data_IF_367051973937
#
_entry.id   IF_367051973937
#
_cell.length_a   1.000
_cell.length_b   1.000
_cell.length_c   1.000
_cell.angle_alpha   90.00
_cell.angle_beta   90.00
_cell.angle_gamma   90.00
#
_symmetry.space_group_name_H-M   'P 1'
#
loop_
_entity.id
_entity.type
_entity.pdbx_description
1 polymer ?
#
# COMPACT_ATOMS: atom_id res chain seq x y z
N UNK A 1 -1.40 -42.19 -16.52
CA UNK A 1 0.01 -41.20 -17.75
C UNK A 1 1.01 -41.19 -17.06
N UNK A 2 0.83 -39.94 -15.40
CA UNK A 2 1.63 -39.70 -14.94
C UNK A 2 2.34 -40.47 -14.57
N UNK A 3 2.39 -41.62 -13.66
CA UNK A 3 2.93 -42.63 -13.11
C UNK A 3 3.65 -43.50 -14.10
N UNK A 4 2.84 -43.75 -15.14
CA UNK A 4 3.42 -44.65 -16.07
C UNK A 4 5.01 -43.84 -16.75
N UNK A 5 4.70 -42.03 -17.17
CA UNK A 5 5.32 -41.68 -17.56
C UNK A 5 7.07 -41.66 -17.03
N UNK A 6 6.80 -41.26 -15.27
CA UNK A 6 7.69 -41.49 -14.02
C UNK A 6 8.41 -42.82 -13.88
N UNK A 7 7.13 -44.01 -14.22
CA UNK A 7 8.03 -44.77 -14.20
C UNK A 7 9.12 -45.26 -15.42
N UNK A 8 9.06 -45.06 -16.14
CA UNK A 8 9.35 -44.79 -17.95
C UNK A 8 10.70 -44.27 -17.41
N UNK A 9 10.29 -43.25 -17.16
CA UNK A 9 11.72 -42.03 -17.21
C UNK A 9 12.63 -42.71 -16.21
N UNK A 10 12.29 -43.32 -14.98
CA UNK A 10 13.04 -44.08 -14.19
C UNK A 10 14.18 -45.53 -14.96
N UNK A 11 13.16 -46.22 -15.88
CA UNK A 11 13.23 -47.58 -16.46
C UNK A 11 14.43 -47.32 -17.42
N UNK A 12 13.90 -46.44 -17.82
CA UNK A 12 14.97 -46.08 -19.30
C UNK A 12 16.63 -45.30 -18.83
N UNK A 13 16.53 -45.11 -17.85
CA UNK A 13 17.81 -44.08 -16.99
C UNK A 13 17.93 -42.84 -18.37
N UNK A 14 16.91 -41.94 -18.25
CA UNK A 14 16.90 -41.21 -19.34
C UNK A 14 17.99 -40.02 -19.26
N UNK A 15 18.23 -39.49 -17.73
CA UNK A 15 18.67 -38.75 -17.48
C UNK A 15 20.15 -39.27 -16.59
N UNK A 16 21.73 -38.91 -16.62
CA UNK A 16 22.12 -39.23 -15.81
C UNK A 16 22.25 -38.38 -14.56
N UNK A 17 21.87 -37.60 -14.60
CA UNK A 17 21.77 -36.12 -12.95
C UNK A 17 19.86 -36.62 -12.14
N UNK A 18 19.88 -36.73 -11.10
CA UNK A 18 18.37 -37.12 -11.04
C UNK A 18 18.64 -35.90 -10.02
N UNK A 19 17.60 -34.68 -10.01
CA UNK A 19 17.05 -33.43 -9.10
C UNK A 19 16.22 -33.91 -8.02
N UNK A 20 16.60 -33.89 -6.65
CA UNK A 20 15.99 -33.99 -5.94
C UNK A 20 15.31 -32.48 -5.44
N UNK A 21 14.15 -32.23 -5.67
CA UNK A 21 13.46 -31.30 -4.59
C UNK A 21 12.64 -31.30 -3.23
N UNK A 22 13.83 -31.26 -2.02
CA UNK A 22 13.60 -31.42 -0.80
C UNK A 22 12.11 -30.67 -0.36
N UNK A 23 11.48 -31.41 1.01
CA UNK A 23 10.42 -30.57 1.21
C UNK A 23 10.24 -29.25 1.63
N UNK A 24 9.63 -28.30 1.07
CA UNK A 24 9.71 -26.81 1.58
C UNK A 24 9.73 -27.30 3.29
N UNK A 25 10.29 -26.52 3.76
CA UNK A 25 10.59 -26.07 5.49
C UNK A 25 9.52 -24.62 5.80
N UNK A 26 7.91 -24.57 5.31
CA UNK A 26 7.09 -24.27 5.38
C UNK A 26 6.25 -24.18 6.78
N UNK A 27 5.65 -23.95 7.45
CA UNK A 27 4.81 -24.44 8.55
C UNK A 27 3.26 -25.30 7.77
N UNK A 28 2.75 -26.05 8.95
CA UNK A 28 1.97 -26.64 7.68
C UNK A 28 0.85 -25.64 7.80
N UNK A 29 -0.12 -25.82 7.09
CA UNK A 29 -1.38 -25.31 7.03
C UNK A 29 -1.89 -25.64 5.11
N UNK A 30 -2.99 -24.83 4.82
CA UNK A 30 -3.37 -24.94 3.82
C UNK A 30 -3.12 -23.80 3.06
N UNK A 31 -2.24 -24.16 1.31
CA UNK A 31 -1.33 -23.04 0.53
C UNK A 31 -2.09 -23.13 -0.74
N UNK A 32 -2.04 -21.81 -1.04
CA UNK A 32 -2.22 -21.60 -2.74
C UNK A 32 -0.93 -20.77 -3.59
N UNK A 33 -0.75 -20.93 -4.55
CA UNK A 33 0.22 -20.20 -5.21
C UNK A 33 -1.15 -18.75 -5.50
N UNK A 34 0.13 -17.76 -4.87
CA UNK A 34 -0.84 -16.00 -5.47
C UNK A 34 0.34 -15.16 -6.01
N UNK A 35 -0.23 -14.36 -7.43
CA UNK A 35 0.51 -13.50 -7.32
C UNK A 35 -0.31 -12.17 -6.93
N UNK A 36 0.64 -11.18 -6.90
CA UNK A 36 0.24 -10.05 -6.18
C UNK A 36 -1.04 -9.01 -6.41
N UNK A 37 -1.29 -9.08 -7.62
CA UNK A 37 -2.38 -8.82 -8.26
C UNK A 37 -3.92 -9.28 -7.89
N UNK A 38 -3.57 -11.04 -7.63
CA UNK A 38 -4.42 -11.57 -7.14
C UNK A 38 -4.77 -11.43 -5.60
N UNK A 39 -3.57 -11.50 -5.02
CA UNK A 39 -3.86 -10.95 -3.35
C UNK A 39 -4.15 -10.31 -3.27
N UNK A 40 -3.79 -8.84 -3.46
CA UNK A 40 -4.10 -7.47 -3.77
C UNK A 40 -5.79 -7.56 -4.02
N UNK A 41 -6.44 -7.99 -5.27
CA UNK A 41 -7.66 -8.24 -5.28
C UNK A 41 -8.99 -8.79 -4.00
N UNK A 42 -8.55 -10.27 -3.29
CA UNK A 42 -8.68 -10.88 -2.30
C UNK A 42 -9.02 -10.30 -1.17
N UNK A 43 -7.57 -9.14 -0.61
CA UNK A 43 -7.49 -8.25 0.07
C UNK A 43 -8.56 -7.46 0.20
N UNK A 44 -9.01 -6.44 -0.76
CA UNK A 44 -9.66 -6.03 -1.31
C UNK A 44 -11.29 -6.48 -0.87
N UNK A 45 -11.71 -7.60 -1.18
CA UNK A 45 -12.81 -8.09 -1.10
C UNK A 45 -13.34 -8.71 -0.37
N UNK A 46 -11.63 -8.88 1.13
CA UNK A 46 -12.09 -9.38 2.55
C UNK A 46 -12.51 -8.00 3.04
N UNK A 47 -11.77 -7.30 2.82
CA UNK A 47 -11.91 -5.62 3.23
C UNK A 47 -13.48 -5.64 3.48
N UNK A 48 -14.45 -5.18 2.26
CA UNK A 48 -15.36 -5.09 1.96
C UNK A 48 -16.54 -5.92 2.84
N UNK A 49 -15.98 -6.74 2.75
CA UNK A 49 -16.98 -8.11 3.71
C UNK A 49 -16.75 -8.12 5.15
N UNK A 50 -15.71 -7.24 5.94
CA UNK A 50 -15.67 -7.14 7.00
C UNK A 50 -16.13 -5.67 7.28
N UNK A 51 -16.09 -4.79 6.61
CA UNK A 51 -16.93 -3.30 7.01
C UNK A 51 -17.89 -3.58 6.69
N UNK A 52 -18.76 -4.87 5.67
CA UNK A 52 -19.71 -4.88 5.55
C UNK A 52 -20.32 -4.13 4.62
N UNK A 53 -19.76 -3.90 3.33
CA UNK A 53 -19.75 -2.51 2.50
C UNK A 53 -19.84 -3.63 0.83
N UNK A 54 -20.16 -2.69 0.18
CA UNK A 54 -20.00 -2.93 -0.99
C UNK A 54 -18.85 -2.69 -1.64
N UNK A 55 -18.32 -3.34 -2.28
CA UNK A 55 -16.90 -3.22 -3.19
C UNK A 55 -17.02 -2.73 -4.48
N UNK A 56 -16.80 -1.13 -4.84
CA UNK A 56 -16.58 -0.73 -6.21
C UNK A 56 -15.08 -0.32 -6.58
N UNK A 57 -14.67 -0.79 -7.47
CA UNK A 57 -13.49 -0.95 -8.37
C UNK A 57 -13.47 -0.13 -9.64
N UNK A 58 -13.37 0.98 -9.62
CA UNK A 58 -13.03 2.11 -10.87
C UNK A 58 -11.81 2.04 -11.36
N UNK A 59 -11.79 1.39 -12.59
CA UNK A 59 -10.20 1.38 -13.03
C UNK A 59 -10.64 1.40 -14.91
N UNK A 60 -9.50 1.61 -16.04
CA UNK A 60 -9.11 1.27 -17.20
C UNK A 60 -8.13 1.04 -17.55
N UNK A 61 -7.99 0.68 -18.74
CA UNK A 61 -7.22 -0.09 -19.22
C UNK A 61 -5.45 -0.16 -19.24
N UNK A 62 -5.14 -0.41 -18.25
CA UNK A 62 -3.35 0.31 -18.22
C UNK A 62 -3.16 -1.04 -17.26
N UNK A 63 -1.70 -1.21 -18.08
CA UNK A 63 -0.60 -2.47 -17.50
C UNK A 63 0.64 -1.64 -15.99
N UNK A 64 0.13 -2.71 -15.43
CA UNK A 64 0.37 -4.29 -15.06
C UNK A 64 -1.07 -4.20 -14.48
N UNK A 65 -1.50 -3.11 -14.18
CA UNK A 65 -3.02 -3.14 -13.02
C UNK A 65 -3.96 -3.63 -13.79
N UNK A 66 -4.36 -4.03 -14.80
CA UNK A 66 -5.92 -4.35 -15.44
C UNK A 66 -5.96 -5.77 -14.76
N UNK A 67 -5.33 -6.60 -14.32
CA UNK A 67 -5.14 -7.80 -13.74
C UNK A 67 -6.36 -8.02 -12.59
N UNK A 68 -6.17 -6.73 -11.98
CA UNK A 68 -6.78 -6.20 -10.87
C UNK A 68 -8.04 -6.11 -11.33
N UNK A 69 -8.46 -5.65 -12.06
CA UNK A 69 -9.71 -5.54 -13.11
C UNK A 69 -10.39 -6.88 -13.38
N UNK A 70 -10.02 -7.47 -14.04
CA UNK A 70 -10.08 -8.99 -14.26
C UNK A 70 -10.17 -9.74 -13.50
N UNK A 71 -9.45 -9.95 -12.20
CA UNK A 71 -10.09 -10.83 -10.92
C UNK A 71 -10.82 -10.61 -10.15
N UNK A 72 -11.21 -9.47 -9.80
CA UNK A 72 -12.48 -8.79 -9.06
C UNK A 72 -13.86 -9.06 -9.92
N UNK A 73 -13.68 -8.79 -11.32
CA UNK A 73 -14.92 -9.15 -12.12
C UNK A 73 -15.34 -10.75 -11.91
N UNK A 74 -14.45 -11.63 -11.22
CA UNK A 74 -15.34 -12.77 -11.28
C UNK A 74 -16.16 -12.82 -10.07
N UNK A 75 -15.84 -11.88 -9.21
CA UNK A 75 -16.12 -12.10 -7.39
C UNK A 75 -17.57 -11.50 -7.41
N UNK A 76 -18.47 -11.62 -8.73
CA UNK A 76 -19.73 -10.19 -7.97
C UNK A 76 -20.79 -11.08 -6.97
N UNK A 77 -20.15 -12.59 -6.62
CA UNK A 77 -21.13 -12.97 -5.70
C UNK A 77 -20.44 -12.22 -4.11
N UNK A 78 -20.12 -11.35 -4.27
CA UNK A 78 -19.26 -10.64 -2.69
C UNK A 78 -20.09 -9.65 -2.91
N UNK A 79 -20.53 -8.53 -4.27
CA UNK A 79 -20.88 -7.88 -4.47
C UNK A 79 -20.35 -6.67 -4.82
N UNK A 80 -18.90 -7.58 -5.46
CA UNK A 80 -18.03 -6.24 -5.95
C UNK A 80 -18.86 -5.64 -7.38
N UNK A 81 -18.69 -4.73 -7.57
CA UNK A 81 -19.20 -3.54 -8.92
C UNK A 81 -17.51 -3.06 -9.45
N UNK A 82 -17.11 -3.65 -10.59
CA UNK A 82 -16.42 -3.11 -11.44
C UNK A 82 -16.66 -2.60 -12.47
N UNK A 83 -16.28 -1.25 -12.55
CA UNK A 83 -16.22 -0.05 -13.51
C UNK A 83 -14.83 0.21 -14.16
N UNK A 84 -15.18 0.05 -15.78
CA UNK A 84 -13.96 0.57 -16.78
C UNK A 84 -14.48 1.50 -17.44
N UNK A 85 -13.59 2.48 -17.27
CA UNK A 85 -13.81 4.07 -17.00
C UNK A 85 -13.07 4.24 -19.07
N UNK A 86 -13.35 5.38 -19.42
CA UNK A 86 -12.70 5.78 -20.53
C UNK A 86 -10.84 5.99 -20.27
N UNK A 87 -10.58 6.61 -18.83
CA UNK A 87 -9.77 7.21 -18.60
C UNK A 87 -9.36 6.93 -17.25
N UNK A 88 -8.50 7.28 -16.86
CA UNK A 88 -7.82 7.67 -15.27
C UNK A 88 -8.40 8.46 -14.87
N UNK A 89 -8.80 9.36 -15.54
CA UNK A 89 -9.58 10.06 -14.69
C UNK A 89 -10.99 10.10 -14.61
N UNK A 90 -11.95 9.79 -15.31
CA UNK A 90 -12.94 9.08 -15.08
C UNK A 90 -13.17 8.15 -14.26
N UNK A 91 -12.48 6.72 -14.27
CA UNK A 91 -12.45 6.17 -13.08
C UNK A 91 -12.31 6.62 -11.95
N UNK A 92 -11.16 7.24 -11.81
CA UNK A 92 -11.20 8.46 -10.17
C UNK A 92 -11.98 8.56 -9.68
N UNK A 93 -12.87 9.18 -10.49
CA UNK A 93 -13.97 10.40 -10.24
C UNK A 93 -15.39 9.44 -10.28
N UNK A 94 -15.31 8.56 -10.85
CA UNK A 94 -16.74 7.30 -10.69
C UNK A 94 -16.27 6.78 -9.19
N UNK A 95 -15.02 6.25 -8.94
CA UNK A 95 -14.83 5.77 -7.74
C UNK A 95 -14.87 6.69 -6.20
N UNK A 96 -14.69 7.95 -6.15
CA UNK A 96 -15.12 9.56 -5.29
C UNK A 96 -17.03 9.21 -5.53
N UNK A 97 -17.42 9.51 -6.56
CA UNK A 97 -18.95 9.15 -6.43
C UNK A 97 -19.47 8.17 -5.27
N UNK A 98 -18.66 6.80 -5.88
CA UNK A 98 -18.90 5.71 -5.17
C UNK A 98 -18.88 5.96 -3.80
N UNK A 99 -17.68 5.99 -3.01
CA UNK A 99 -17.43 6.47 -1.64
C UNK A 99 -18.48 7.00 -1.27
N UNK A 100 -18.79 8.65 -2.40
CA UNK A 100 -20.15 9.06 -0.85
C UNK A 100 -21.43 8.52 -1.05
N UNK A 101 -21.79 7.48 -1.90
CA UNK A 101 -22.72 6.59 -1.63
C UNK A 101 -22.31 5.59 -0.27
N UNK A 102 -21.65 5.30 0.19
CA UNK A 102 -21.25 4.22 1.54
C UNK A 102 -20.63 3.21 0.73
N UNK A 103 -19.61 3.48 -0.53
CA UNK A 103 -18.68 2.10 -0.75
C UNK A 103 -17.47 1.91 -0.58
N UNK A 104 -16.80 0.36 -0.25
CA UNK A 104 -15.39 0.76 -0.17
C UNK A 104 -14.77 0.96 -1.92
N UNK A 105 -14.74 2.01 -2.10
CA UNK A 105 -14.29 1.96 -3.32
C UNK A 105 -12.64 2.54 -3.67
N UNK A 106 -12.50 2.22 -4.97
CA UNK A 106 -10.81 1.81 -5.00
C UNK A 106 -10.70 2.23 -6.44
N UNK A 107 -10.02 2.78 -6.33
CA UNK A 107 -9.18 2.95 -8.41
C UNK A 107 -7.59 2.29 -8.42
N UNK A 108 -8.10 1.63 -9.60
CA UNK A 108 -6.46 0.98 -9.88
C UNK A 108 -5.95 1.99 -10.92
N UNK A 109 -4.22 2.18 -10.75
CA UNK A 109 -3.56 2.52 -12.10
C UNK A 109 -1.96 2.03 -11.54
N UNK A 110 -1.11 2.77 -12.48
CA UNK A 110 0.26 2.97 -12.85
C UNK A 110 0.73 4.37 -12.72
N UNK A 111 1.81 4.70 -12.69
CA UNK A 111 2.62 6.20 -12.67
C UNK A 111 1.87 6.83 -13.35
N UNK A 112 2.05 7.14 -14.86
CA UNK A 112 1.26 7.98 -15.49
C UNK A 112 -0.29 8.83 -15.37
N UNK A 113 -0.97 7.33 -14.77
CA UNK A 113 -2.53 8.10 -14.78
C UNK A 113 -2.54 8.21 -13.17
N UNK A 114 -1.89 7.55 -12.18
CA UNK A 114 -1.61 8.51 -10.90
C UNK A 114 -1.33 9.98 -11.08
N UNK A 115 -0.86 10.18 -11.85
CA UNK A 115 0.00 11.89 -12.14
C UNK A 115 -1.73 12.87 -12.78
N UNK A 116 -2.24 11.53 -13.40
CA UNK A 116 -3.53 12.59 -14.21
C UNK A 116 -5.03 12.39 -13.19
N UNK A 117 -4.65 11.44 -12.07
CA UNK A 117 -5.65 11.42 -10.80
C UNK A 117 -5.42 12.18 -9.69
N UNK A 118 -4.14 13.43 -9.74
CA UNK A 118 -3.84 13.95 -9.02
C UNK A 118 -4.75 14.90 -8.18
N UNK A 119 -5.67 15.66 -8.99
CA UNK A 119 -6.53 16.40 -8.75
C UNK A 119 -7.50 15.83 -8.01
N UNK A 120 -8.80 14.56 -8.89
CA UNK A 120 -9.33 13.58 -8.08
C UNK A 120 -9.36 13.20 -6.67
N UNK A 121 -8.00 12.80 -6.41
CA UNK A 121 -7.36 12.03 -4.88
C UNK A 121 -7.46 13.43 -3.97
N UNK A 122 -7.02 15.28 -4.82
CA UNK A 122 -7.14 16.33 -3.57
C UNK A 122 -8.61 16.50 -3.53
N UNK A 123 -9.82 16.32 -4.69
CA UNK A 123 -11.03 16.36 -4.03
C UNK A 123 -11.08 14.96 -2.92
N UNK A 124 -11.32 13.61 -3.31
CA UNK A 124 -11.48 12.86 -2.13
C UNK A 124 -10.74 13.55 -0.97
N UNK A 125 -9.42 13.77 -0.74
CA UNK A 125 -8.71 14.62 0.57
C UNK A 125 -9.52 15.65 1.25
N UNK A 126 -9.76 16.29 0.40
CA UNK A 126 -10.78 17.90 0.45
C UNK A 126 -12.05 17.12 1.02
N UNK A 127 -12.90 16.57 0.50
CA UNK A 127 -14.34 15.98 0.74
C UNK A 127 -14.19 14.95 2.32
N UNK A 128 -13.20 14.79 2.27
CA UNK A 128 -12.37 13.35 3.39
C UNK A 128 -13.65 12.02 2.85
N UNK A 129 -13.61 11.45 1.88
CA UNK A 129 -13.94 10.39 1.70
C UNK A 129 -13.00 9.22 1.56
N UNK A 130 -13.61 7.68 2.19
CA UNK A 130 -12.49 6.74 1.99
C UNK A 130 -12.07 6.35 0.65
N UNK A 131 -10.86 6.51 0.43
CA UNK A 131 -10.83 5.97 -1.43
C UNK A 131 -9.23 5.41 -1.26
N UNK A 132 -9.07 3.93 -1.77
CA UNK A 132 -8.24 3.35 -1.71
C UNK A 132 -7.51 3.51 -3.43
N UNK A 133 -6.30 4.19 -3.57
CA UNK A 133 -5.72 4.76 -4.71
C UNK A 133 -4.40 3.03 -4.81
N UNK A 134 -4.81 2.56 -5.55
CA UNK A 134 -3.84 1.05 -6.14
C UNK A 134 -2.92 1.81 -7.15
N UNK A 135 -1.70 2.11 -6.92
CA UNK A 135 -0.85 2.33 -7.95
C UNK A 135 0.57 1.11 -8.05
N UNK A 136 -0.08 0.37 -9.05
CA UNK A 136 0.91 -0.87 -9.55
C UNK A 136 2.55 0.20 -10.08
N UNK A 137 3.23 0.26 -9.79
CA UNK A 137 4.27 0.92 -10.42
C UNK A 137 5.29 0.10 -11.52
N UNK A 138 5.84 1.09 -12.50
CA UNK A 138 6.67 0.46 -13.33
C UNK A 138 7.82 1.61 -14.33
N UNK A 139 8.62 0.66 -14.71
CA UNK A 139 9.59 1.77 -15.41
C UNK A 139 8.92 3.46 -16.13
N UNK A 140 9.35 4.06 -15.73
CA UNK A 140 8.88 5.40 -16.12
C UNK A 140 10.09 6.39 -17.35
N UNK A 141 10.23 7.62 -17.58
CA UNK A 141 8.98 8.54 -17.40
C UNK A 141 8.01 8.40 -18.63
N UNK A 142 6.75 8.50 -18.04
CA UNK A 142 5.21 8.81 -19.36
C UNK A 142 4.76 7.10 -19.50
N UNK A 143 5.15 6.69 -20.63
CA UNK A 143 4.22 5.32 -20.71
C UNK A 143 5.54 4.31 -20.36
N UNK A 144 6.56 4.67 -20.49
CA UNK A 144 7.94 3.96 -19.92
C UNK A 144 8.07 2.82 -20.47
N UNK A 145 8.46 1.82 -19.58
CA UNK A 145 8.41 0.41 -19.73
C UNK A 145 7.49 -0.52 -19.36
N UNK A 146 6.18 -0.53 -19.83
CA UNK A 146 4.82 -0.98 -18.92
C UNK A 146 5.20 -2.56 -18.00
N UNK A 147 6.31 -3.59 -18.51
CA UNK A 147 6.46 -4.93 -17.94
C UNK A 147 7.42 -4.76 -16.82
N UNK A 148 8.04 -3.72 -16.70
CA UNK A 148 9.38 -3.62 -16.03
C UNK A 148 8.91 -2.76 -14.78
N UNK A 149 9.56 -3.56 -13.74
CA UNK A 149 9.22 -3.12 -12.19
C UNK A 149 10.14 -1.84 -12.12
N UNK A 150 9.80 -0.57 -11.30
CA UNK A 150 10.21 0.23 -10.80
C UNK A 150 9.65 0.60 -9.27
N UNK A 151 10.26 1.43 -8.66
CA UNK A 151 9.99 2.45 -7.29
C UNK A 151 9.99 3.72 -7.57
N UNK A 152 9.45 4.17 -8.54
CA UNK A 152 9.87 5.56 -8.85
C UNK A 152 8.63 6.67 -8.66
N UNK A 153 7.48 6.18 -8.08
CA UNK A 153 6.45 6.88 -7.83
C UNK A 153 6.49 7.35 -6.34
N UNK A 154 7.50 7.62 -5.59
CA UNK A 154 6.52 7.11 -3.84
C UNK A 154 6.94 8.63 -4.10
N UNK A 155 7.98 9.80 -4.24
CA UNK A 155 7.91 10.93 -3.81
C UNK A 155 6.61 11.56 -4.85
N UNK A 156 5.95 10.78 -5.68
CA UNK A 156 4.90 11.51 -6.71
C UNK A 156 3.72 11.13 -5.50
N UNK A 157 3.57 9.92 -5.19
CA UNK A 157 2.61 9.62 -4.31
C UNK A 157 2.29 10.19 -2.96
N UNK A 158 3.30 10.92 -2.30
CA UNK A 158 3.73 11.91 -1.09
C UNK A 158 3.19 13.04 -1.68
N UNK A 159 3.77 13.86 -2.61
CA UNK A 159 4.18 15.35 -2.58
C UNK A 159 3.25 15.31 -4.07
N UNK A 160 2.59 14.47 -5.03
CA UNK A 160 2.21 14.99 -5.99
C UNK A 160 0.67 15.52 -6.47
N UNK A 161 0.38 16.55 -5.62
CA UNK A 161 -0.74 16.88 -5.63
C UNK A 161 -0.45 18.43 -5.35
N UNK A 162 -1.61 19.33 -5.77
CA UNK A 162 -1.71 20.50 -4.95
C UNK A 162 -2.21 20.86 -3.92
N UNK A 163 -1.63 22.26 -3.30
CA UNK A 163 -1.85 22.50 -1.81
C UNK A 163 -1.54 21.45 -0.98
N UNK A 164 -1.91 21.82 0.48
CA UNK A 164 -1.31 21.38 1.25
C UNK A 164 -2.10 20.10 1.34
N UNK A 165 -1.92 18.84 1.03
CA UNK A 165 -2.92 17.36 0.98
C UNK A 165 -1.85 16.20 1.17
N UNK A 166 -1.64 16.35 2.48
CA UNK A 166 -1.29 14.80 3.08
C UNK A 166 -2.13 13.60 2.96
N UNK A 167 -1.46 12.55 2.93
CA UNK A 167 -2.38 11.17 2.69
C UNK A 167 -1.57 9.93 3.12
N UNK A 168 -2.12 9.04 3.78
CA UNK A 168 -1.42 7.57 4.12
C UNK A 168 -0.25 7.08 2.30
N UNK A 169 0.81 6.32 2.54
CA UNK A 169 1.15 6.00 1.63
C UNK A 169 1.99 4.44 2.23
N UNK A 170 1.16 3.32 1.66
CA UNK A 170 1.54 2.12 2.05
C UNK A 170 2.43 1.51 1.00
N UNK A 171 3.28 0.60 1.06
CA UNK A 171 3.51 -0.26 0.26
C UNK A 171 3.63 -1.81 0.38
N UNK A 172 3.08 -3.03 -1.40
CA UNK A 172 3.30 -3.88 -0.63
C UNK A 172 4.59 -4.79 -0.62
N UNK A 173 4.67 -5.83 -0.15
CA UNK A 173 6.50 -5.97 0.06
C UNK A 173 6.50 -7.62 -0.63
N UNK A 174 5.37 -8.56 -0.71
CA UNK A 174 5.52 -9.27 -1.53
C UNK A 174 4.17 -9.47 -2.37
N UNK A 175 4.17 -10.52 -3.24
CA UNK A 175 2.98 -11.17 -3.88
C UNK A 175 1.98 -11.34 -2.46
N UNK A 176 2.30 -12.47 -1.48
CA UNK A 176 1.18 -12.56 -0.86
C UNK A 176 0.85 -11.72 0.76
N UNK A 177 1.34 -11.14 0.63
CA UNK A 177 1.60 -9.65 1.01
C UNK A 177 0.71 -8.38 1.26
N UNK A 178 0.50 -8.46 -0.74
CA UNK A 178 -0.06 -7.70 -0.85
C UNK A 178 -1.83 -7.85 -0.48
N UNK A 179 -2.36 -8.96 0.01
CA UNK A 179 -3.29 -8.97 0.07
C UNK A 179 -3.35 -7.92 1.41
N UNK A 180 -2.76 -8.45 2.51
CA UNK A 180 -2.87 -7.46 3.81
C UNK A 180 -2.32 -6.12 3.69
N UNK A 181 -1.91 -5.78 3.17
CA UNK A 181 -1.38 -4.46 2.12
C UNK A 181 -2.62 -3.82 1.72
N UNK A 182 -3.66 -4.25 1.12
CA UNK A 182 -4.81 -4.07 0.70
C UNK A 182 -5.82 -3.54 1.59
N UNK A 183 -6.09 -4.51 2.63
CA UNK A 183 -6.55 -5.14 3.95
C UNK A 183 -6.76 -3.95 4.57
N UNK A 184 -5.05 -3.13 4.92
CA UNK A 184 -4.93 -2.19 5.80
C UNK A 184 -4.86 -0.75 5.40
N UNK A 185 -4.45 -0.34 3.64
CA UNK A 185 -5.27 0.36 3.17
C UNK A 185 -6.76 0.89 3.10
N UNK A 186 -7.57 -0.05 3.20
CA UNK A 186 -8.69 -0.53 3.11
C UNK A 186 -9.28 0.04 4.67
N UNK A 187 -8.59 -0.20 5.61
CA UNK A 187 -8.75 -0.03 6.99
C UNK A 187 -8.94 1.53 7.12
N UNK A 188 -7.52 2.06 7.01
CA UNK A 188 -7.26 3.25 7.29
C UNK A 188 -7.98 3.66 6.81
N UNK A 189 -8.25 3.87 4.98
CA UNK A 189 -8.94 4.99 4.39
C UNK A 189 -10.74 4.91 5.39
N UNK A 190 -11.01 3.81 5.52
CA UNK A 190 -12.53 3.64 6.05
C UNK A 190 -12.52 4.27 7.66
N UNK A 191 -11.82 4.02 8.84
CA UNK A 191 -11.55 4.36 9.63
C UNK A 191 -11.16 6.00 10.01
N UNK A 192 -10.01 6.42 9.12
CA UNK A 192 -10.06 7.73 9.21
C UNK A 192 -10.23 8.44 7.81
N UNK A 193 -11.34 8.23 7.24
CA UNK A 193 -12.11 8.82 6.24
C UNK A 193 -11.58 9.89 5.19
N UNK A 194 -10.48 9.10 4.96
CA UNK A 194 -9.32 10.04 4.15
C UNK A 194 -8.62 8.89 2.35
N UNK A 195 -8.36 8.82 1.44
CA UNK A 195 -7.96 8.55 0.78
C UNK A 195 -6.46 7.88 0.97
N UNK A 196 -6.07 6.71 0.86
CA UNK A 196 -4.67 6.01 1.10
C UNK A 196 -4.16 5.74 -0.27
N UNK A 197 -2.91 5.68 -0.68
CA UNK A 197 -2.52 4.86 -1.77
C UNK A 197 -1.88 4.10 -1.38
N UNK A 198 -1.99 3.00 -1.97
CA UNK A 198 -1.28 1.62 -1.47
C UNK A 198 -0.61 1.41 -3.17
N UNK A 199 0.97 1.53 -3.02
CA UNK A 199 1.99 1.09 -3.86
C UNK A 199 2.43 -0.04 -4.02
N UNK A 200 2.22 -0.60 -5.16
CA UNK A 200 2.99 -2.14 -5.51
C UNK A 200 3.68 -1.41 -6.61
N UNK A 201 4.47 -2.90 -7.39
CA UNK A 201 5.21 -2.52 -8.39
C UNK A 201 5.00 -3.69 -9.64
N UNK A 202 5.61 -4.01 -10.79
CA UNK A 202 5.25 -4.84 -11.42
C UNK A 202 5.50 -6.50 -11.08
N UNK A 203 6.94 -6.29 -10.51
CA UNK A 203 8.11 -7.45 -9.67
C UNK A 203 6.51 -8.07 -8.49
N UNK A 204 6.07 -7.36 -7.83
CA UNK A 204 5.05 -7.70 -6.89
C UNK A 204 3.85 -7.85 -7.13
N UNK A 205 3.63 -7.33 -8.10
CA UNK A 205 1.79 -7.87 -9.07
C UNK A 205 1.96 -8.91 -9.64
N UNK A 206 2.87 -9.13 -10.74
CA UNK A 206 2.98 -10.68 -11.22
C UNK A 206 3.57 -11.53 -11.15
N UNK A 207 4.60 -11.16 -9.73
CA UNK A 207 5.32 -12.40 -9.17
C UNK A 207 4.38 -13.32 -8.30
N UNK A 208 5.03 -14.56 -8.43
CA UNK A 208 3.90 -15.62 -7.51
C UNK A 208 5.12 -15.90 -6.15
N UNK A 209 4.17 -16.80 -5.16
CA UNK A 209 4.70 -17.30 -3.82
C UNK A 209 3.64 -18.05 -3.09
N UNK A 210 4.16 -19.31 -2.87
CA UNK A 210 3.23 -20.20 -1.60
C UNK A 210 2.74 -19.11 -0.73
N UNK A 211 1.17 -19.14 -0.75
CA UNK A 211 0.56 -18.38 0.64
C UNK A 211 -0.14 -19.38 1.29
N UNK A 212 -0.01 -19.38 2.58
CA UNK A 212 -0.81 -19.41 3.83
C UNK A 212 -2.27 -18.77 3.73
N UNK A 213 -3.31 -19.75 3.44
CA UNK A 213 -4.35 -19.14 3.32
C UNK A 213 -4.90 -18.59 4.87
N UNK A 214 -5.30 -17.34 5.21
CA UNK A 214 -5.79 -16.93 6.13
C UNK A 214 -7.33 -16.72 6.45
N UNK A 215 -7.80 -17.25 7.65
CA UNK A 215 -9.02 -17.79 7.53
C UNK A 215 -9.54 -16.11 7.92
N UNK A 216 -10.62 -16.26 7.68
CA UNK A 216 -11.65 -14.85 6.77
C UNK A 216 -11.82 -14.08 8.81
N UNK A 217 -12.57 -15.38 9.52
CA UNK A 217 -12.24 -15.01 10.89
C UNK A 217 -11.43 -14.66 12.20
N UNK A 218 -9.98 -14.77 11.40
CA UNK A 218 -9.11 -14.30 12.18
C UNK A 218 -8.61 -12.97 11.89
N UNK A 219 -9.28 -12.12 10.85
CA UNK A 219 -9.32 -11.01 10.35
C UNK A 219 -10.13 -9.91 11.22
N UNK A 220 -9.96 -9.01 11.89
CA UNK A 220 -10.91 -7.86 12.33
C UNK A 220 -11.13 -7.40 11.74
N UNK A 221 -12.67 -6.98 12.37
CA UNK A 221 -13.46 -6.37 11.52
C UNK A 221 -13.12 -4.80 11.35
N UNK A 222 -13.58 -4.04 10.33
CA UNK A 222 -13.18 -2.77 10.07
C UNK A 222 -13.87 -1.94 10.25
N UNK A 223 -14.15 -0.90 11.10
CA UNK A 223 -14.74 0.07 11.57
C UNK A 223 -14.89 0.64 10.46
N UNK A 224 -16.35 1.81 10.33
CA UNK A 224 -16.76 2.66 9.39
C UNK A 224 -17.26 3.81 10.35
N UNK A 225 -17.25 4.94 9.49
CA UNK A 225 -17.92 6.20 10.28
C UNK A 225 -19.48 6.16 10.05
N UNK A 226 -19.67 5.88 9.54
CA UNK A 226 -20.89 5.96 8.67
C UNK A 226 -22.64 5.71 10.09
N UNK A 227 -22.83 7.12 10.00
CA UNK A 227 -24.11 7.74 10.87
C UNK A 227 -25.10 7.84 10.04
N UNK A 228 -26.90 6.89 11.09
CA UNK A 228 -28.33 7.03 10.91
C UNK A 228 -28.95 8.28 11.90
N UNK A 229 -28.03 8.74 12.67
CA UNK A 229 -28.81 9.40 13.92
C UNK A 229 -27.63 10.91 13.46
N UNK A 230 -28.88 12.11 13.79
CA UNK A 230 -28.01 13.50 14.36
C UNK A 230 -26.98 13.11 15.35
N UNK A 231 -25.97 13.83 15.17
CA UNK A 231 -24.75 14.19 16.08
C UNK A 231 -24.43 14.59 17.19
N UNK A 232 -25.56 15.90 17.22
CA UNK A 232 -25.34 16.94 18.50
C UNK A 232 -27.36 17.09 18.67
N UNK A 233 -27.81 17.74 19.81
CA UNK A 233 -29.17 17.66 19.96
C UNK A 233 -29.79 18.77 19.06
N UNK A 234 -28.70 19.69 18.46
CA UNK A 234 -29.20 20.77 18.16
C UNK A 234 -29.64 20.62 16.42
N UNK A 235 -28.70 19.14 16.09
CA UNK A 235 -28.97 18.97 14.47
C UNK A 235 -27.46 17.93 13.91
N UNK A 236 -27.48 18.32 12.86
CA UNK A 236 -26.02 17.49 12.09
C UNK A 236 -25.09 18.69 11.68
N UNK A 237 -24.18 18.33 12.46
CA UNK A 237 -22.93 18.41 11.93
C UNK A 237 -21.73 17.40 11.45
N UNK A 238 -22.07 17.59 9.73
CA UNK A 238 -21.07 16.51 8.91
C UNK A 238 -19.49 16.68 9.32
N UNK A 239 -18.90 17.48 9.69
CA UNK A 239 -17.52 17.96 10.37
C UNK A 239 -17.20 17.80 11.38
N UNK A 240 -18.10 17.75 12.00
CA UNK A 240 -17.50 17.34 13.61
C UNK A 240 -16.79 16.12 14.08
N UNK A 241 -15.68 16.24 14.26
CA UNK A 241 -14.90 15.11 13.74
C UNK A 241 -14.31 14.22 15.94
N UNK A 242 -14.13 13.10 15.32
CA UNK A 242 -14.05 12.23 16.49
C UNK A 242 -12.62 12.23 16.98
N UNK A 243 -12.72 12.65 18.37
CA UNK A 243 -11.23 13.61 18.71
C UNK A 243 -10.25 12.26 18.97
N UNK A 244 -10.89 11.16 18.66
CA UNK A 244 -8.71 9.73 18.68
C UNK A 244 -8.52 9.96 17.38
N UNK A 245 -9.43 9.95 16.35
CA UNK A 245 -9.10 9.47 14.54
C UNK A 245 -8.81 10.87 13.75
N UNK A 246 -9.61 11.69 14.26
CA UNK A 246 -9.91 13.05 13.64
C UNK A 246 -10.86 13.18 12.32
N UNK A 247 -11.40 11.79 12.54
CA UNK A 247 -12.38 11.85 11.34
C UNK A 247 -13.36 12.06 11.18
N UNK A 248 -13.99 12.61 10.15
CA UNK A 248 -15.51 13.19 10.09
C UNK A 248 -16.68 11.98 10.24
N UNK A 249 -18.02 11.92 10.34
CA UNK A 249 -18.92 11.31 10.40
C UNK A 249 -19.43 10.95 8.84
N UNK A 250 -20.01 9.80 8.38
CA UNK A 250 -20.07 9.51 7.02
C UNK A 250 -21.86 9.11 6.75
N UNK A 251 -22.75 10.06 6.66
CA UNK A 251 -23.53 10.08 6.41
C UNK A 251 -23.82 9.89 5.03
N UNK A 252 -24.78 9.21 4.57
CA UNK A 252 -25.16 8.62 3.39
C UNK A 252 -26.38 8.94 2.69
N UNK A 253 -26.33 9.32 1.42
CA UNK A 253 -27.20 9.90 0.66
C UNK A 253 -28.52 9.83 0.70
N UNK A 254 -29.56 10.28 1.26
CA UNK A 254 -31.10 9.81 1.49
C UNK A 254 -31.46 9.53 2.93
N UNK A 255 -30.32 9.43 3.57
CA UNK A 255 -30.48 9.45 4.97
C UNK A 255 -31.01 10.39 5.59
N UNK A 256 -32.65 10.33 6.45
CA UNK A 256 -33.55 11.69 6.73
C UNK A 256 -33.12 12.66 7.79
N UNK A 257 -33.20 13.31 7.43
CA UNK A 257 -32.11 14.41 8.30
C UNK A 257 -30.31 14.90 8.83
N UNK A 258 -30.32 14.12 7.50
CA UNK A 258 -28.14 14.27 7.72
C UNK A 258 -27.94 14.80 6.20
N UNK A 259 -28.92 15.51 5.74
CA UNK A 259 -28.53 16.25 4.42
C UNK A 259 -27.41 17.42 4.98
N UNK A 260 -26.44 17.25 4.09
CA UNK A 260 -25.42 18.19 3.88
C UNK A 260 -25.04 18.25 2.73
N UNK A 261 -24.11 19.34 2.57
CA UNK A 261 -23.12 19.70 0.88
C UNK A 261 -21.65 19.04 1.48
N UNK A 262 -21.57 18.46 0.44
CA UNK A 262 -20.23 18.04 -0.17
C UNK A 262 -19.68 18.63 -1.13
N UNK A 263 -18.25 19.37 -1.23
CA UNK A 263 -17.51 19.76 -2.37
C UNK A 263 -16.08 19.96 -2.41
N UNK A 264 -15.31 20.27 -3.45
CA UNK A 264 -14.27 20.72 -3.60
C UNK A 264 -13.70 22.26 -2.70
N UNK A 265 -14.59 22.74 -2.67
CA UNK A 265 -14.42 24.25 -1.68
C UNK A 265 -13.78 24.27 0.02
N UNK A 266 -13.36 24.77 0.04
CA UNK A 266 -13.06 24.88 1.50
C UNK A 266 -14.06 24.49 2.43
N UNK A 267 -14.11 24.22 3.84
CA UNK A 267 -15.18 23.89 4.93
C UNK A 267 -15.25 24.09 6.12
N UNK A 268 -15.75 25.05 6.56
CA UNK A 268 -16.21 25.72 8.17
C UNK A 268 -16.34 24.07 9.01
N UNK A 269 -15.31 24.31 9.76
CA UNK A 269 -15.26 23.35 10.91
C UNK A 269 -16.78 22.80 11.18
N UNK A 270 -16.83 21.87 11.37
CA UNK A 270 -18.36 21.47 12.35
C UNK A 270 -19.56 21.42 10.95
N UNK A 271 -19.70 22.60 10.86
CA UNK A 271 -20.99 22.59 9.44
C UNK A 271 -21.03 22.31 8.35
N UNK A 272 -19.99 22.09 8.21
CA UNK A 272 -19.12 21.58 6.18
C UNK A 272 -19.64 22.83 5.24
N UNK A 273 -20.14 23.92 6.22
CA UNK A 273 -20.42 25.32 5.06
C UNK A 273 -19.07 25.69 4.25
N UNK A 274 -19.54 26.64 3.19
CA UNK A 274 -18.26 26.99 2.30
C UNK A 274 -17.40 27.80 3.18
N UNK A 275 -16.62 28.50 3.31
CA UNK A 275 -15.34 28.78 3.97
C UNK A 275 -14.40 29.60 3.77
N UNK A 276 -14.32 31.09 3.71
CA UNK A 276 -13.24 31.78 3.01
C UNK A 276 -12.20 32.06 4.51
N UNK A 277 -12.84 32.25 5.98
CA UNK A 277 -12.21 32.95 6.76
C UNK A 277 -10.75 31.82 7.00
N UNK A 278 -9.48 33.03 6.81
CA UNK A 278 -8.16 32.20 6.75
C UNK A 278 -8.30 31.74 8.37
N UNK A 279 -8.82 31.85 9.25
CA UNK A 279 -8.50 30.97 10.47
C UNK A 279 -8.96 29.43 10.47
N UNK A 280 -9.81 29.13 10.08
CA UNK A 280 -11.12 28.23 9.58
C UNK A 280 -9.59 27.41 8.53
N UNK A 281 -9.37 28.36 7.72
CA UNK A 281 -8.25 27.24 6.48
C UNK A 281 -7.35 26.68 6.66
N UNK A 282 -6.07 27.49 7.76
CA UNK A 282 -5.19 27.03 8.36
C UNK A 282 -5.81 25.74 9.53
N UNK A 283 -6.52 26.09 10.34
CA UNK A 283 -7.33 25.01 11.33
C UNK A 283 -7.53 23.37 10.27
N UNK A 284 -8.21 23.84 9.11
CA UNK A 284 -9.15 22.89 8.30
C UNK A 284 -7.69 21.70 7.77
N UNK A 285 -6.36 22.60 7.65
CA UNK A 285 -4.90 22.21 7.11
C UNK A 285 -4.57 21.62 7.79
N UNK A 286 -4.45 21.85 9.52
CA UNK A 286 -3.81 21.51 10.31
C UNK A 286 -4.30 20.24 10.85
N UNK A 287 -5.98 20.07 10.51
CA UNK A 287 -6.99 18.74 10.84
C UNK A 287 -6.27 17.75 10.16
N UNK A 288 -5.82 17.92 8.72
CA UNK A 288 -5.88 16.97 7.76
C UNK A 288 -4.49 16.56 8.16
N UNK A 289 -3.68 17.33 7.99
CA UNK A 289 -2.24 17.18 8.44
C UNK A 289 -2.02 16.04 9.76
N UNK A 290 -2.88 16.56 10.95
CA UNK A 290 -3.09 15.81 12.38
C UNK A 290 -3.38 14.24 12.24
N UNK A 291 -4.49 14.22 11.17
CA UNK A 291 -5.17 13.14 11.16
C UNK A 291 -4.43 12.40 10.25
N UNK A 292 -3.75 12.56 9.53
CA UNK A 292 -2.65 11.33 8.71
C UNK A 292 -1.69 11.09 9.84
N UNK A 293 -0.61 12.23 10.62
CA UNK A 293 0.05 11.90 11.64
C UNK A 293 -0.22 10.91 12.56
N UNK A 294 -1.34 10.86 12.93
CA UNK A 294 -2.15 10.16 14.15
C UNK A 294 -2.66 8.91 13.58
N UNK A 295 -1.98 8.25 12.02
CA UNK A 295 -2.32 6.96 12.08
C UNK A 295 -1.03 6.04 12.19
N UNK A 296 0.08 7.19 13.09
CA UNK A 296 1.18 5.99 13.44
C UNK A 296 0.96 5.54 14.45
N UNK A 297 0.11 6.04 15.52
CA UNK A 297 -0.17 5.17 16.73
C UNK A 297 -1.30 4.19 16.43
N UNK A 298 -1.50 3.66 15.36
CA UNK A 298 -2.72 2.50 14.82
C UNK A 298 -1.96 1.69 13.94
N UNK A 299 -0.47 1.90 13.89
CA UNK A 299 -0.12 0.73 12.84
C UNK A 299 1.17 -0.05 13.11
N UNK A 300 1.14 -0.87 12.48
CA UNK A 300 2.13 -2.10 13.70
C UNK A 300 3.92 -1.17 13.59
N UNK A 301 4.74 -1.83 14.91
CA UNK A 301 5.92 -1.24 14.38
C UNK A 301 6.94 -1.68 13.25
N UNK A 302 7.59 -0.82 13.47
CA UNK A 302 9.02 -1.74 12.55
C UNK A 302 9.23 -2.61 13.33
N UNK A 303 9.56 -3.70 12.97
CA UNK A 303 10.72 -4.76 13.16
C UNK A 303 12.17 -4.83 12.72
N UNK A 304 12.62 -5.73 13.23
CA UNK A 304 14.09 -5.54 13.10
C UNK A 304 14.21 -7.11 13.08
N UNK A 305 14.92 -7.50 11.55
CA UNK A 305 14.98 -9.00 11.48
C UNK A 305 16.76 -8.90 11.01
N UNK A 306 17.39 -9.89 11.24
CA UNK A 306 18.55 -10.81 11.55
C UNK A 306 19.25 -10.24 12.77
N UNK A 307 20.62 -9.61 12.78
CA UNK A 307 21.44 -9.39 13.82
C UNK A 307 21.15 -8.22 14.53
N UNK A 308 20.36 -7.85 15.77
CA UNK A 308 20.03 -7.01 16.61
C UNK A 308 21.48 -6.19 16.64
N UNK A 309 22.53 -7.00 16.88
CA UNK A 309 23.77 -6.56 17.64
C UNK A 309 24.64 -5.56 16.65
N UNK A 310 24.19 -5.70 15.28
CA UNK A 310 24.68 -5.25 14.59
C UNK A 310 24.94 -4.19 14.08
N UNK A 311 26.35 -3.17 13.69
CA UNK A 311 26.38 -1.90 13.60
C UNK A 311 25.53 -1.28 12.54
N UNK A 312 25.40 -2.16 11.39
CA UNK A 312 24.71 -1.78 10.02
C UNK A 312 23.25 -2.27 9.93
N UNK A 313 21.86 -1.27 9.60
CA UNK A 313 21.02 -1.41 9.30
C UNK A 313 20.81 -1.58 7.96
N UNK A 314 20.13 -1.90 7.11
CA UNK A 314 19.84 -2.27 5.56
C UNK A 314 18.02 -2.02 5.84
N UNK A 315 17.84 -1.04 5.65
CA UNK A 315 16.28 -0.53 5.40
C UNK A 315 15.37 -0.36 4.13
N UNK A 316 14.49 -1.06 3.83
CA UNK A 316 13.46 -1.41 2.64
C UNK A 316 12.25 -0.77 2.40
N UNK A 317 11.65 -0.83 1.36
CA UNK A 317 10.22 -0.99 1.35
C UNK A 317 9.88 -1.65 -0.06
N UNK A 318 8.22 -1.95 -0.25
CA UNK A 318 8.36 -2.86 -1.64
C UNK A 318 8.70 -3.73 -2.37
N UNK A 319 9.02 -3.79 -2.97
CA UNK A 319 9.54 -5.46 -4.06
C UNK A 319 11.11 -5.76 -3.70
N UNK A 320 11.98 -4.81 -2.77
CA UNK A 320 13.00 -5.09 -2.60
C UNK A 320 13.13 -5.86 -1.46
N UNK A 321 12.14 -6.26 -0.57
CA UNK A 321 11.92 -7.35 0.58
C UNK A 321 12.56 -8.47 0.48
N UNK A 322 12.62 -9.29 -0.47
CA UNK A 322 12.88 -10.42 -0.90
C UNK A 322 14.35 -10.91 -1.06
N UNK A 323 14.82 -9.80 -2.09
CA UNK A 323 16.12 -9.24 -2.29
C UNK A 323 16.99 -9.15 -0.81
N UNK A 324 16.60 -8.05 -0.28
CA UNK A 324 17.37 -7.23 1.12
C UNK A 324 17.23 -9.05 2.55
N UNK A 325 15.98 -9.34 2.62
CA UNK A 325 16.22 -10.95 3.40
C UNK A 325 17.53 -11.59 3.23
N UNK A 326 17.31 -12.37 1.97
CA UNK A 326 17.93 -12.79 1.50
C UNK A 326 19.44 -12.34 2.02
N UNK A 327 20.19 -10.85 1.42
CA UNK A 327 21.22 -10.87 1.15
C UNK A 327 21.70 -10.80 3.14
N UNK A 328 20.79 -10.44 3.53
CA UNK A 328 21.26 -10.47 5.45
C UNK A 328 21.83 -11.56 5.84
N UNK A 329 20.51 -12.43 5.80
CA UNK A 329 20.87 -13.92 5.72
C UNK A 329 22.35 -14.83 5.10
N UNK A 330 22.63 -14.50 4.18
CA UNK A 330 23.84 -14.54 3.38
C UNK A 330 25.04 -14.05 4.18
N UNK A 331 24.95 -12.52 4.33
CA UNK A 331 25.81 -11.77 5.29
C UNK A 331 26.30 -12.71 6.66
N UNK A 332 25.10 -12.40 7.27
CA UNK A 332 24.98 -13.25 8.75
C UNK A 332 24.99 -14.17 8.50
N UNK A 333 25.36 -15.40 7.64
CA UNK A 333 25.99 -16.98 7.31
C UNK A 333 27.64 -16.52 7.26
N UNK A 334 28.00 -15.89 6.32
CA UNK A 334 29.33 -15.48 6.34
C UNK A 334 30.38 -14.88 7.32
N UNK A 335 29.23 -14.18 8.89
CA UNK A 335 30.23 -13.72 9.89
C UNK A 335 30.13 -11.92 9.79
N UNK A 336 29.70 -11.78 8.74
CA UNK A 336 29.33 -10.17 8.84
C UNK A 336 28.04 -9.76 9.29
N UNK A 337 27.83 -9.31 10.69
CA UNK A 337 26.59 -9.00 11.41
C UNK A 337 26.01 -7.82 10.79
N UNK A 338 24.31 -8.31 10.10
CA UNK A 338 23.60 -7.01 9.17
C UNK A 338 22.33 -7.33 9.85
N UNK A 339 21.44 -6.28 10.08
CA UNK A 339 20.36 -6.33 10.00
C UNK A 339 19.59 -5.81 9.48
N UNK A 340 17.99 -5.66 9.11
CA UNK A 340 17.32 -4.84 8.03
C UNK A 340 15.87 -4.61 8.69
N UNK A 341 15.17 -4.07 8.08
CA UNK A 341 13.78 -3.72 8.80
C UNK A 341 13.25 -3.35 7.35
N UNK A 342 11.85 -3.44 7.24
CA UNK A 342 10.93 -2.86 5.87
C UNK A 342 9.73 -2.14 6.35
N UNK A 343 9.84 -1.47 5.79
CA UNK A 343 8.69 -0.29 5.65
C UNK A 343 8.01 -0.79 4.67
N UNK A 344 7.08 -1.06 5.40
CA UNK A 344 5.15 -1.25 5.01
C UNK A 344 4.21 -0.21 4.66
N UNK A 345 4.35 1.30 6.08
CA UNK A 345 3.56 2.20 6.20
C UNK A 345 4.94 3.20 5.81
N UNK A 346 4.67 4.20 4.88
CA UNK A 346 6.39 5.04 4.48
C UNK A 346 5.23 6.64 4.91
N UNK A 347 4.20 6.94 4.77
CA UNK A 347 3.28 7.62 5.51
C UNK A 347 2.10 7.69 6.12
N UNK A 348 1.82 8.30 7.83
CA UNK A 348 3.46 8.13 8.38
C UNK A 348 4.44 6.83 8.40
N UNK A 349 5.28 7.45 8.77
CA UNK A 349 6.18 6.09 9.00
C UNK A 349 5.90 5.65 10.65
N UNK A 350 5.73 4.45 11.21
CA UNK A 350 5.80 3.54 12.49
C UNK A 350 6.23 4.47 13.63
N UNK A 351 6.14 4.80 14.68
CA UNK A 351 6.27 5.87 15.39
C UNK A 351 7.62 5.42 16.12
N UNK A 352 7.97 4.27 16.41
CA UNK A 352 9.78 3.24 16.82
C UNK A 352 10.59 3.93 15.81
N UNK A 353 10.30 4.22 14.52
CA UNK A 353 11.44 4.25 13.68
C UNK A 353 12.46 4.86 13.62
N UNK A 354 12.52 6.06 14.20
CA UNK A 354 13.66 6.62 14.97
C UNK A 354 14.61 5.82 16.22
N UNK A 355 13.59 5.55 17.06
CA UNK A 355 14.52 4.22 18.25
C UNK A 355 14.77 3.05 17.29
N UNK A 356 14.13 2.80 16.35
CA UNK A 356 15.02 1.27 15.45
C UNK A 356 16.13 1.81 14.55
N UNK A 357 16.18 3.02 14.30
CA UNK A 357 17.38 3.51 13.54
C UNK A 357 18.39 3.88 14.29
N UNK A 358 18.06 4.63 15.00
CA UNK A 358 19.06 4.71 16.40
C UNK A 358 19.96 4.08 17.41
N UNK A 359 19.63 2.64 16.77
CA UNK A 359 20.45 1.45 17.56
C UNK A 359 21.62 1.71 16.33
N UNK A 360 21.55 1.66 15.27
CA UNK A 360 22.91 1.19 14.32
C UNK A 360 23.39 2.74 14.05
N UNK A 361 24.84 1.97 13.26
CA UNK A 361 25.98 3.27 13.16
C UNK A 361 25.65 3.82 11.84
N UNK A 362 25.59 2.54 10.62
CA UNK A 362 25.27 2.91 9.21
C UNK A 362 24.10 2.28 8.54
N UNK A 363 23.53 3.10 8.22
CA UNK A 363 21.80 2.71 7.27
C UNK A 363 22.02 3.01 6.39
N UNK A 364 22.03 1.71 5.35
CA UNK A 364 21.65 1.65 4.15
C UNK A 364 20.28 1.34 2.99
N UNK A 365 19.96 1.99 2.18
CA UNK A 365 18.82 2.14 1.60
C UNK A 365 18.46 1.63 0.18
N UNK A 366 18.62 0.55 0.03
CA UNK A 366 18.23 -0.65 -1.71
C UNK A 366 17.06 -0.12 -2.32
N UNK A 367 16.96 0.88 -3.54
CA UNK A 367 15.82 1.05 -4.08
C UNK A 367 15.85 1.06 -5.02
N UNK A 368 14.90 0.77 -6.04
CA UNK A 368 14.57 0.73 -7.60
C UNK A 368 14.14 2.03 -8.06
N UNK A 369 14.98 3.25 -7.72
CA UNK A 369 14.73 4.63 -7.99
C UNK A 369 15.93 5.20 -7.71
N UNK A 370 16.49 6.36 -7.71
CA UNK A 370 17.53 7.12 -7.73
C UNK A 370 17.39 7.67 -6.27
N UNK A 371 17.07 6.84 -5.19
CA UNK A 371 16.97 7.08 -3.91
C UNK A 371 15.58 8.18 -2.99
N UNK A 372 14.55 7.30 -3.51
CA UNK A 372 13.37 8.71 -2.45
C UNK A 372 12.93 8.46 -1.40
N UNK A 373 12.78 7.37 -1.14
CA UNK A 373 13.04 6.82 0.78
C UNK A 373 14.13 7.51 1.25
N UNK A 374 15.09 7.12 0.72
CA UNK A 374 16.75 8.02 0.84
C UNK A 374 16.41 9.05 1.54
N UNK A 375 16.39 9.88 0.74
CA UNK A 375 15.62 11.26 0.54
C UNK A 375 14.75 11.84 1.91
N UNK A 376 13.67 11.01 1.99
CA UNK A 376 12.86 11.06 2.71
C UNK A 376 13.19 10.97 4.51
N UNK A 377 13.91 9.05 4.80
CA UNK A 377 14.52 8.88 5.75
C UNK A 377 15.63 10.25 6.02
N UNK A 378 16.28 10.60 5.25
CA UNK A 378 17.46 11.34 6.03
C UNK A 378 16.73 12.90 6.16
N UNK A 379 15.61 13.37 5.67
CA UNK A 379 15.07 14.70 5.79
C UNK A 379 14.07 14.34 7.27
N UNK A 380 13.72 13.25 7.59
CA UNK A 380 12.69 13.06 9.02
C UNK A 380 13.27 12.53 9.63
N UNK A 381 14.69 12.11 9.73
CA UNK A 381 15.17 11.71 11.08
C UNK A 381 16.86 12.38 11.03
N UNK A 382 17.02 13.15 10.15
CA UNK A 382 18.26 13.40 10.19
C UNK A 382 19.50 12.68 10.38
N UNK A 383 19.74 11.48 9.73
CA UNK A 383 20.17 10.37 9.76
C UNK A 383 21.26 10.78 8.16
N UNK A 384 22.52 9.98 8.76
CA UNK A 384 23.26 9.67 7.83
C UNK A 384 22.96 8.27 6.71
N UNK A 385 22.04 8.26 6.16
CA UNK A 385 21.74 7.31 5.76
C UNK A 385 22.42 7.18 3.74
N UNK A 386 22.49 5.85 3.54
CA UNK A 386 23.56 6.03 2.27
C UNK A 386 22.53 5.14 1.17
N UNK A 387 22.60 5.21 0.24
CA UNK A 387 21.89 4.91 -0.64
C UNK A 387 22.63 3.67 -1.71
N UNK A 388 21.50 2.28 -2.00
CA UNK A 388 22.43 1.51 -3.45
C UNK A 388 21.21 1.26 -4.51
N UNK A 389 21.34 2.07 -5.08
CA UNK A 389 19.89 2.86 -6.15
C UNK A 389 20.01 1.98 -7.19
N UNK A 390 19.60 1.48 -7.97
CA UNK A 390 19.13 0.80 -9.44
C UNK A 390 17.96 1.08 -10.21
N UNK A 391 18.24 1.59 -11.55
CA UNK A 391 17.08 1.88 -12.38
C UNK A 391 17.53 1.27 -13.28
N UNK A 392 16.66 0.02 -13.91
CA UNK A 392 17.11 -0.82 -14.76
C UNK A 392 15.68 -1.20 -15.74
N UNK A 393 14.83 -1.75 -14.91
CA UNK A 393 13.60 -1.98 -14.99
C UNK A 393 13.68 -3.25 -14.74
N UNK A 394 14.46 -3.67 -13.98
CA UNK A 394 14.53 -4.84 -13.35
C UNK A 394 15.17 -5.23 -11.45
N UNK A 395 14.16 -6.29 -10.89
CA UNK A 395 14.80 -6.29 -9.69
C UNK A 395 16.47 -6.60 -9.03
N UNK A 396 16.72 -5.98 -7.77
CA UNK A 396 17.72 -6.49 -7.04
C UNK A 396 18.01 -7.88 -6.98
N UNK A 397 18.71 -8.97 -7.40
CA UNK A 397 19.14 -10.11 -7.31
C UNK A 397 19.46 -10.10 -5.99
N UNK A 398 19.69 -11.38 -5.14
CA UNK A 398 20.51 -11.41 -3.69
C UNK A 398 21.45 -11.43 -3.62
N UNK A 399 22.37 -11.80 -4.89
CA UNK A 399 24.17 -11.50 -5.09
C UNK A 399 24.31 -10.01 -5.07
N UNK A 400 24.22 -9.59 -6.03
CA UNK A 400 24.01 -8.25 -6.29
C UNK A 400 23.59 -7.25 -5.18
N UNK A 401 22.34 -7.63 -4.12
CA UNK A 401 22.62 -6.93 -2.65
C UNK A 401 23.71 -7.21 -1.76
N UNK A 402 24.04 -8.81 -1.77
CA UNK A 402 24.97 -8.85 -0.72
C UNK A 402 26.22 -8.20 -0.80
N UNK A 403 26.51 -7.87 -2.52
CA UNK A 403 28.04 -7.71 -2.34
C UNK A 403 27.84 -6.26 -2.41
N UNK A 404 26.87 -5.20 -2.58
CA UNK A 404 26.61 -4.39 -2.67
C UNK A 404 26.50 -3.23 -1.11
N UNK A 405 25.77 -4.55 -0.57
CA UNK A 405 25.92 -4.23 1.30
C UNK A 405 26.74 -4.22 1.86
N UNK A 406 28.01 -5.48 1.41
CA UNK A 406 29.09 -5.68 2.01
C UNK A 406 30.27 -4.45 1.31
N UNK A 407 30.14 -4.33 0.37
CA UNK A 407 31.21 -3.02 0.05
C UNK A 407 30.60 -1.83 0.44
N UNK A 408 29.45 -1.55 1.19
CA UNK A 408 29.21 0.14 1.86
C UNK A 408 29.25 -0.41 3.31
N UNK A 409 29.66 -1.25 3.54
CA UNK A 409 30.00 -1.88 5.44
C UNK A 409 31.41 -1.41 5.28
N UNK A 410 32.28 -1.60 4.54
CA UNK A 410 33.59 -1.55 4.64
C UNK A 410 34.00 -0.12 4.25
N UNK A 411 32.78 0.89 3.51
CA UNK A 411 33.02 2.35 3.46
C UNK A 411 33.25 3.18 4.78
#
# INVERSE_FOLDING_TARGET
>A
ALKTGYNFGITVEAFHHTYVVEKASLPPGEYTNINGNIGLSWGLIAAAKKANLDLFYGSYPITPASDILHELSKHKNFNVITFQAEDEIAAAAASVGASFTGKLAVTGTSGPGLALKSETISLALSAELPLVIVNVQRGGPSTGLPTKPEQSDLMFALYGRHGESPLPVIAAKSPSHAFYAAYEASRIALKYMTPVILLSDNYVATGSEPWNLPKIEELNNLDTNIITKLNTEDGFLPFLRNVDTFARPWALPGTPGLEYRVGGLEKEEGTGNVSYDAANHQYMTDMRAWKVSNIANDIDKLEIYGDESADTLVLGWGSTYGGITQAVNRLNEKGVKVASAHFVHINPFPDNTLEVISKFKKIIIPELNTGQLLKLVREAFLVDARGINKVSGEPFTAQELTDKIEEKINE
#
